data_IF_529875453889
#
_entry.id   IF_529875453889
#
_cell.length_a   1.000
_cell.length_b   1.000
_cell.length_c   1.000
_cell.angle_alpha   90.00
_cell.angle_beta   90.00
_cell.angle_gamma   90.00
#
_symmetry.space_group_name_H-M   'P 1'
#
loop_
_entity.id
_entity.type
_entity.pdbx_description
1 polymer ?
#
# COMPACT_ATOMS: atom_id res chain seq x y z
N UNK A 1 27.12 -3.16 -11.71
CA UNK A 1 26.21 -3.33 -10.34
C UNK A 1 26.05 -4.95 -9.91
N UNK A 2 27.32 -5.31 -9.66
CA UNK A 2 27.19 -6.76 -9.39
C UNK A 2 28.60 -6.85 -7.93
N UNK A 3 28.66 -5.78 -7.16
CA UNK A 3 29.47 -6.00 -6.40
C UNK A 3 29.02 -6.41 -4.60
N UNK A 4 27.70 -5.99 -4.45
CA UNK A 4 27.12 -6.41 -3.45
C UNK A 4 26.90 -7.92 -2.79
N UNK A 5 26.70 -9.10 -4.27
CA UNK A 5 27.00 -10.40 -3.75
C UNK A 5 28.34 -10.97 -3.05
N UNK A 6 29.28 -10.62 -3.79
CA UNK A 6 30.81 -10.72 -3.80
C UNK A 6 31.19 -10.23 -1.60
N UNK A 7 30.71 -9.06 -1.60
CA UNK A 7 31.49 -8.53 -0.13
C UNK A 7 30.65 -9.39 0.72
N UNK A 8 28.85 -9.62 0.73
CA UNK A 8 27.97 -10.78 1.79
C UNK A 8 28.93 -12.08 1.40
N UNK A 9 29.16 -12.44 0.29
CA UNK A 9 30.14 -13.78 0.81
C UNK A 9 31.41 -13.84 1.72
N UNK A 10 31.97 -12.61 1.54
CA UNK A 10 33.49 -12.74 2.33
C UNK A 10 33.44 -12.51 3.82
N UNK A 11 31.85 -11.54 3.66
CA UNK A 11 32.16 -11.74 5.57
C UNK A 11 31.01 -12.73 6.34
N UNK A 12 30.03 -13.17 5.16
CA UNK A 12 29.49 -14.45 6.02
C UNK A 12 30.22 -15.59 6.19
N UNK A 13 31.25 -16.19 5.76
CA UNK A 13 32.01 -17.07 5.91
C UNK A 13 32.92 -16.92 6.54
N UNK A 14 33.19 -17.19 7.84
CA UNK A 14 34.17 -17.17 8.98
C UNK A 14 35.95 -17.64 8.73
N UNK A 15 36.03 -18.39 7.41
CA UNK A 15 37.04 -18.32 6.88
C UNK A 15 37.80 -17.35 6.40
N UNK A 16 37.01 -16.77 4.94
CA UNK A 16 37.23 -15.54 4.52
C UNK A 16 37.32 -14.06 5.51
N UNK A 17 36.50 -14.35 6.19
CA UNK A 17 36.20 -13.25 7.39
C UNK A 17 38.02 -12.71 8.20
N UNK A 18 38.32 -14.24 8.98
CA UNK A 18 39.31 -14.56 9.10
C UNK A 18 40.93 -13.59 8.70
N UNK A 19 40.51 -14.20 7.12
CA UNK A 19 41.72 -14.31 6.48
C UNK A 19 41.76 -11.84 6.31
N UNK A 20 40.32 -11.62 6.34
CA UNK A 20 40.47 -10.28 5.86
C UNK A 20 41.00 -9.55 7.19
N UNK A 21 40.21 -9.82 8.20
CA UNK A 21 40.37 -9.31 9.82
C UNK A 21 41.95 -9.82 10.32
N UNK A 22 42.35 -10.45 9.89
CA UNK A 22 44.41 -10.65 10.35
C UNK A 22 45.10 -10.02 9.01
N UNK A 23 44.79 -9.08 7.84
CA UNK A 23 45.48 -8.23 7.38
C UNK A 23 45.42 -6.60 7.98
N UNK A 24 44.19 -6.44 8.90
CA UNK A 24 44.20 -5.06 9.56
C UNK A 24 45.16 -4.67 10.31
N UNK A 25 45.65 -3.80 10.31
CA UNK A 25 46.41 -2.72 10.99
C UNK A 25 45.64 -3.21 12.67
N UNK A 26 46.38 -2.83 13.89
CA UNK A 26 45.78 -3.14 15.07
C UNK A 26 44.54 -1.71 15.24
N UNK A 27 44.86 -0.57 14.43
CA UNK A 27 43.98 0.72 14.72
C UNK A 27 42.81 -0.02 13.89
N UNK A 28 42.68 -0.50 12.83
CA UNK A 28 41.79 -0.80 11.38
C UNK A 28 41.04 -1.64 12.30
N UNK A 29 41.28 -2.81 13.20
CA UNK A 29 40.60 -3.95 13.96
C UNK A 29 40.16 -2.87 14.76
N UNK A 30 40.99 -2.34 15.78
CA UNK A 30 39.85 -1.84 16.50
C UNK A 30 38.29 -0.72 16.04
N UNK A 31 38.55 -0.22 15.09
CA UNK A 31 37.67 0.48 14.94
C UNK A 31 36.79 0.30 13.94
N UNK A 32 37.21 -1.67 12.96
CA UNK A 32 36.08 -2.58 12.47
C UNK A 32 35.25 -3.04 13.56
N UNK A 33 35.91 -3.08 14.83
CA UNK A 33 35.19 -3.93 15.81
C UNK A 33 34.24 -2.99 16.37
N UNK A 34 34.31 -1.25 16.90
CA UNK A 34 33.53 -0.51 17.27
C UNK A 34 32.50 -0.78 16.19
N UNK A 35 32.35 -0.23 15.20
CA UNK A 35 32.02 0.25 14.12
C UNK A 35 30.45 -1.22 13.51
N UNK A 36 31.12 -2.81 13.86
CA UNK A 36 30.27 -3.44 14.37
C UNK A 36 29.67 -3.66 15.44
N UNK A 37 29.98 -3.44 16.50
CA UNK A 37 29.40 -3.33 17.62
C UNK A 37 28.23 -2.06 17.85
N UNK A 38 28.64 -1.06 17.38
CA UNK A 38 27.28 0.18 16.80
C UNK A 38 26.60 -0.33 16.05
N UNK A 39 26.74 -0.91 14.95
CA UNK A 39 25.81 -1.92 13.92
C UNK A 39 24.96 -2.65 14.20
N UNK A 40 25.22 -3.37 14.95
CA UNK A 40 24.65 -4.39 16.17
C UNK A 40 23.90 -4.42 16.99
N UNK A 41 24.28 -3.51 17.32
CA UNK A 41 23.49 -2.56 18.41
C UNK A 41 22.08 -1.64 18.26
N UNK A 42 22.53 -1.13 17.03
CA UNK A 42 21.21 -0.60 16.09
C UNK A 42 20.44 -1.21 15.48
N UNK A 43 20.66 -2.20 15.24
CA UNK A 43 19.64 -3.24 14.83
C UNK A 43 19.08 -4.30 15.45
N UNK A 44 19.35 -4.28 16.68
CA UNK A 44 18.74 -4.78 18.01
C UNK A 44 17.99 -4.40 18.54
N UNK A 45 18.09 -2.41 18.51
CA UNK A 45 17.57 -1.66 19.19
C UNK A 45 16.18 -1.87 18.02
N UNK A 46 16.35 -2.01 16.47
CA UNK A 46 15.37 -1.86 15.54
C UNK A 46 14.31 -3.59 15.72
N UNK A 47 14.77 -4.28 16.21
CA UNK A 47 14.62 -5.50 16.36
C UNK A 47 13.41 -5.45 17.38
N UNK A 48 14.27 -5.06 18.67
CA UNK A 48 13.38 -5.19 19.96
C UNK A 48 12.15 -3.81 19.41
N UNK A 49 12.74 -2.89 18.94
CA UNK A 49 11.19 -1.82 18.46
C UNK A 49 9.92 -2.53 17.72
N UNK A 50 10.31 -3.03 16.65
CA UNK A 50 9.76 -3.83 15.89
C UNK A 50 8.79 -4.81 17.04
N UNK A 51 9.25 -5.86 17.62
CA UNK A 51 8.61 -6.92 18.18
C UNK A 51 8.41 -5.95 19.40
N UNK A 52 8.42 -4.97 20.05
CA UNK A 52 7.68 -4.71 21.01
C UNK A 52 6.66 -3.99 20.47
N UNK A 53 6.46 -3.11 18.95
CA UNK A 53 5.61 -2.64 18.55
C UNK A 53 4.41 -3.81 17.58
N UNK A 54 4.71 -5.15 17.45
CA UNK A 54 3.97 -5.98 16.94
C UNK A 54 3.39 -6.65 18.15
N UNK A 55 3.89 -6.51 19.39
CA UNK A 55 3.15 -6.87 21.02
C UNK A 55 2.67 -5.98 21.40
N UNK A 56 2.51 -4.93 21.05
CA UNK A 56 1.04 -3.66 21.67
C UNK A 56 0.25 -3.85 20.43
N UNK A 57 0.63 -4.14 19.47
CA UNK A 57 -0.72 -4.41 18.62
C UNK A 57 -1.62 -5.70 18.43
N UNK A 58 -1.03 -6.71 18.90
CA UNK A 58 -1.09 -8.06 19.21
C UNK A 58 -2.02 -7.97 20.86
N UNK A 59 -1.51 -6.92 21.92
CA UNK A 59 -2.10 -6.69 23.09
C UNK A 59 -3.99 -5.86 22.85
N UNK A 60 -3.41 -4.91 21.88
CA UNK A 60 -4.45 -4.01 21.18
C UNK A 60 -5.59 -5.12 20.73
N UNK A 61 -4.97 -6.20 20.04
CA UNK A 61 -6.16 -6.59 19.36
C UNK A 61 -6.81 -7.67 20.22
N UNK A 62 -6.37 -8.33 21.05
CA UNK A 62 -6.87 -9.50 22.05
C UNK A 62 -7.77 -8.08 22.80
N UNK A 63 -7.41 -7.19 23.77
CA UNK A 63 -8.33 -6.14 24.10
C UNK A 63 -9.64 -5.73 23.59
N UNK A 64 -9.36 -5.56 22.17
CA UNK A 64 -10.48 -5.51 21.50
C UNK A 64 -11.81 -6.56 21.30
N UNK A 65 -10.87 -8.01 20.89
CA UNK A 65 -11.89 -9.00 20.53
C UNK A 65 -12.39 -9.01 22.01
N UNK A 66 -11.93 -8.76 23.29
CA UNK A 66 -12.47 -9.05 24.41
C UNK A 66 -13.75 -8.40 24.53
N UNK A 67 -13.53 -7.28 24.47
CA UNK A 67 -14.60 -6.21 24.22
C UNK A 67 -16.11 -6.29 23.32
N UNK A 68 -15.42 -7.05 22.32
CA UNK A 68 -16.62 -7.52 21.38
C UNK A 68 -17.59 -8.70 21.86
N UNK A 69 -16.31 -9.79 22.39
CA UNK A 69 -17.15 -10.99 23.21
C UNK A 69 -18.25 -10.33 23.94
N UNK A 70 -17.71 -9.10 25.21
CA UNK A 70 -18.57 -8.94 26.21
C UNK A 70 -19.78 -8.54 25.42
N UNK A 71 -19.44 -7.76 24.50
CA UNK A 71 -20.75 -7.09 23.57
C UNK A 71 -21.80 -8.07 22.58
N UNK A 72 -20.75 -9.26 22.95
CA UNK A 72 -22.00 -10.47 22.83
C UNK A 72 -22.08 -10.84 21.05
N UNK A 73 -21.10 -9.81 20.58
CA UNK A 73 -21.05 -10.43 18.88
C UNK A 73 -20.15 -11.74 18.77
N UNK A 74 -20.67 -12.34 17.66
CA UNK A 74 -20.30 -13.34 17.31
C UNK A 74 -18.83 -13.20 15.94
N UNK A 75 -17.77 -14.13 16.28
CA UNK A 75 -16.72 -14.14 14.68
C UNK A 75 -16.92 -13.75 13.38
N UNK A 76 -18.55 -14.53 13.66
CA UNK A 76 -19.20 -14.21 12.08
C UNK A 76 -19.49 -13.11 11.73
N UNK A 77 -20.28 -12.51 13.21
CA UNK A 77 -20.29 -10.87 12.75
C UNK A 77 -19.46 -9.72 12.38
N UNK A 78 -18.34 -10.65 13.00
CA UNK A 78 -17.12 -9.57 12.69
C UNK A 78 -16.86 -9.91 11.04
N UNK A 79 -16.65 -10.98 10.54
CA UNK A 79 -16.52 -11.63 9.44
C UNK A 79 -17.48 -10.80 8.59
N UNK A 80 -18.96 -10.38 9.03
CA UNK A 80 -20.05 -9.85 8.07
C UNK A 80 -19.47 -8.37 7.64
N UNK A 81 -19.02 -8.20 8.93
CA UNK A 81 -18.89 -6.60 9.24
C UNK A 81 -17.54 -6.43 8.13
N UNK A 82 -16.32 -6.49 7.51
CA UNK A 82 -15.08 -6.74 7.07
C UNK A 82 -16.14 -7.07 5.65
N UNK A 83 -16.77 -8.17 5.19
CA UNK A 83 -17.04 -8.35 3.73
C UNK A 83 -18.36 -7.26 3.04
N UNK A 84 -18.83 -6.67 4.20
CA UNK A 84 -19.93 -5.43 4.03
C UNK A 84 -18.68 -4.39 3.39
N UNK A 85 -17.71 -4.23 4.12
CA UNK A 85 -16.53 -3.01 4.00
C UNK A 85 -15.61 -3.10 2.44
N UNK A 86 -15.47 -4.91 2.62
CA UNK A 86 -15.21 -4.62 1.02
C UNK A 86 -16.12 -4.62 -0.06
N UNK A 87 -17.14 -4.56 -0.03
CA UNK A 87 -18.12 -4.94 -0.84
C UNK A 87 -18.25 -3.42 -1.57
N UNK A 88 -18.64 -2.28 -0.43
CA UNK A 88 -18.53 -1.02 -0.56
C UNK A 88 -17.28 -0.50 -0.71
N UNK A 89 -16.01 -1.08 -0.67
CA UNK A 89 -15.28 -0.40 -1.38
C UNK A 89 -15.32 -0.75 -2.67
N UNK A 90 -15.35 -2.09 -3.46
CA UNK A 90 -15.32 -2.31 -4.79
C UNK A 90 -16.36 -1.74 -5.36
N UNK A 91 -17.40 -1.69 -4.64
CA UNK A 91 -18.70 -0.17 -5.71
C UNK A 91 -17.86 1.07 -5.41
N UNK A 92 -17.27 1.22 -4.88
CA UNK A 92 -17.01 2.76 -4.71
C UNK A 92 -15.33 2.76 -5.72
N UNK A 93 -14.94 1.82 -6.01
CA UNK A 93 -13.74 1.84 -7.12
C UNK A 93 -13.81 1.60 -8.46
N UNK A 94 -15.59 1.00 -8.60
CA UNK A 94 -16.61 0.49 -9.89
C UNK A 94 -16.79 1.55 -10.53
N UNK A 95 -18.16 2.52 -9.35
CA UNK A 95 -18.42 3.68 -9.83
C UNK A 95 -17.16 4.56 -10.40
N UNK A 96 -17.54 4.61 -12.01
CA UNK A 96 -16.68 5.64 -12.98
C UNK A 96 -17.70 6.32 -13.00
N UNK A 97 -17.21 8.44 -12.44
CA UNK A 97 -17.81 9.44 -13.26
C UNK A 97 -17.88 9.08 -14.93
N UNK A 98 -18.95 8.92 -15.04
CA UNK A 98 -19.25 9.68 -16.43
C UNK A 98 -20.30 10.72 -17.04
N UNK A 99 -19.76 11.03 -18.16
CA UNK A 99 -20.12 12.44 -18.55
C UNK A 99 -21.62 12.12 -19.61
N UNK A 100 -22.78 12.14 -19.44
CA UNK A 100 -23.71 11.80 -20.67
C UNK A 100 -23.70 13.50 -21.32
N UNK A 101 -23.65 13.15 -22.65
CA UNK A 101 -24.32 14.37 -24.28
C UNK A 101 -25.22 13.35 -24.87
N UNK A 102 -25.83 14.58 -25.47
CA UNK A 102 -26.51 13.91 -27.26
C UNK A 102 -25.94 13.98 -27.92
N UNK A 103 -25.79 13.41 -29.13
CA UNK A 103 -25.45 13.38 -30.29
C UNK A 103 -26.59 12.57 -31.05
N UNK A 104 -26.91 13.43 -31.78
CA UNK A 104 -28.16 13.00 -33.38
C UNK A 104 -29.35 12.09 -32.82
N UNK A 105 -30.12 12.67 -31.82
CA UNK A 105 -30.69 12.08 -30.69
C UNK A 105 -30.51 10.63 -29.81
N UNK A 106 -29.02 9.93 -30.38
CA UNK A 106 -28.75 9.03 -28.97
C UNK A 106 -27.77 9.67 -27.87
N UNK A 107 -27.83 9.10 -26.78
CA UNK A 107 -27.59 9.39 -25.36
C UNK A 107 -26.03 8.74 -25.04
N UNK A 108 -25.20 9.50 -25.14
CA UNK A 108 -23.18 8.62 -25.36
C UNK A 108 -22.66 9.47 -23.73
N UNK A 109 -22.17 8.45 -23.38
CA UNK A 109 -21.32 8.14 -22.19
C UNK A 109 -19.51 8.51 -22.80
N UNK A 110 -19.35 9.52 -22.05
CA UNK A 110 -17.87 10.02 -21.59
C UNK A 110 -17.15 9.48 -20.34
N UNK A 111 -16.06 8.30 -20.41
CA UNK A 111 -15.25 8.28 -18.94
C UNK A 111 -14.34 9.28 -18.55
N UNK A 112 -14.46 9.93 -19.09
CA UNK A 112 -13.43 12.00 -18.73
C UNK A 112 -11.58 11.18 -18.83
N UNK A 113 -11.40 9.90 -19.28
CA UNK A 113 -10.15 9.46 -20.06
C UNK A 113 -10.07 9.99 -21.63
N UNK A 114 -9.08 10.12 -21.90
CA UNK A 114 -8.56 9.91 -23.48
C UNK A 114 -9.39 11.42 -23.64
N UNK A 115 -9.19 11.30 -25.36
CA UNK A 115 -9.63 12.93 -26.01
C UNK A 115 -11.42 13.04 -25.10
N UNK A 116 -11.08 14.45 -25.33
CA UNK A 116 -12.75 14.86 -25.00
C UNK A 116 -13.57 14.85 -26.53
N UNK A 117 -14.82 13.83 -26.55
CA UNK A 117 -15.53 14.42 -27.85
C UNK A 117 -15.85 15.82 -28.24
N UNK A 118 -15.90 15.56 -29.56
CA UNK A 118 -16.19 17.14 -30.39
C UNK A 118 -17.13 17.34 -29.44
N UNK A 119 -18.46 16.84 -29.85
CA UNK A 119 -19.93 17.61 -29.25
C UNK A 119 -19.94 17.84 -27.98
N UNK A 120 -19.02 17.08 -26.99
CA UNK A 120 -18.84 17.43 -25.22
C UNK A 120 -18.27 18.16 -25.02
N UNK A 121 -17.08 18.36 -25.72
CA UNK A 121 -16.35 19.71 -26.05
C UNK A 121 -17.05 21.39 -26.70
N UNK A 122 -18.19 20.77 -27.42
CA UNK A 122 -18.46 22.36 -27.93
C UNK A 122 -19.85 22.49 -26.81
N UNK A 123 -20.34 21.48 -25.80
CA UNK A 123 -21.27 22.12 -24.64
C UNK A 123 -20.59 22.89 -23.99
N UNK A 124 -18.95 22.49 -23.43
CA UNK A 124 -18.33 23.13 -22.44
C UNK A 124 -18.09 24.64 -22.69
N UNK A 125 -17.74 24.42 -24.24
CA UNK A 125 -17.08 25.63 -24.71
C UNK A 125 -18.67 26.99 -25.01
N UNK A 126 -19.50 26.24 -25.32
CA UNK A 126 -21.21 26.70 -25.38
C UNK A 126 -21.39 27.32 -24.02
N UNK A 127 -20.68 27.15 -22.56
CA UNK A 127 -20.41 27.62 -21.07
C UNK A 127 -21.29 26.85 -20.35
N UNK A 128 -21.64 25.51 -20.82
CA UNK A 128 -22.24 24.73 -19.89
C UNK A 128 -21.03 24.09 -18.25
N UNK A 129 -21.22 23.99 -17.60
CA UNK A 129 -20.62 23.48 -16.57
C UNK A 129 -20.44 21.85 -16.79
N UNK A 130 -19.21 21.56 -17.10
CA UNK A 130 -18.86 19.71 -17.44
C UNK A 130 -19.45 19.19 -16.17
N UNK A 131 -19.71 19.59 -15.00
CA UNK A 131 -19.70 19.03 -13.56
C UNK A 131 -21.50 19.27 -13.74
N UNK A 132 -22.14 19.81 -14.58
CA UNK A 132 -23.75 19.72 -14.87
C UNK A 132 -23.83 18.14 -15.29
N UNK A 133 -22.86 18.27 -16.10
CA UNK A 133 -22.92 17.23 -17.14
C UNK A 133 -22.62 15.99 -16.35
N UNK A 134 -22.28 15.50 -15.12
CA UNK A 134 -21.89 14.45 -14.60
C UNK A 134 -23.09 13.34 -14.35
N UNK A 135 -22.71 11.79 -15.08
CA UNK A 135 -23.80 10.83 -14.29
C UNK A 135 -23.03 10.01 -13.19
N UNK A 136 -23.33 9.10 -12.04
CA UNK A 136 -22.83 8.20 -11.75
C UNK A 136 -23.36 7.32 -11.98
N UNK A 137 -22.61 6.44 -13.09
CA UNK A 137 -23.19 5.22 -13.76
C UNK A 137 -22.48 3.85 -13.01
N UNK A 138 -23.18 3.06 -12.40
CA UNK A 138 -22.87 1.77 -11.42
C UNK A 138 -22.73 0.85 -12.52
N UNK A 139 -21.49 0.46 -12.30
CA UNK A 139 -20.73 -0.79 -13.06
C UNK A 139 -21.65 -1.83 -13.53
N UNK A 140 -22.72 -1.56 -12.99
CA UNK A 140 -23.68 -3.44 -13.20
C UNK A 140 -24.42 -2.80 -14.32
N UNK A 141 -24.59 -1.83 -14.84
CA UNK A 141 -25.06 -1.16 -16.06
C UNK A 141 -24.63 -1.47 -17.33
N UNK A 142 -23.79 -2.43 -17.59
CA UNK A 142 -23.15 -2.82 -19.34
C UNK A 142 -24.24 -3.75 -20.00
N UNK A 143 -25.59 -3.04 -20.63
CA UNK A 143 -25.84 -3.75 -21.58
C UNK A 143 -25.36 -3.01 -22.87
N UNK A 144 -24.98 -4.09 -23.93
CA UNK A 144 -24.56 -3.95 -25.12
C UNK A 144 -22.40 -3.63 -24.89
#
# INVERSE_FOLDING_TARGET
MSTNKSTKTTINNKRTLKIAVNQLSDRDYDRFKSNVQEIIALNDERRNKLKDAERRREDEIDDVLDSFKEAGFSDDDIRSCVRELRRKKRLKENTRVVYAYEDQGETFYWSGYGEMPSMLKALVDAGHKLDDLKTEVSAEEKVV
#
